data_IF_471160922604
#
_entry.id   IF_471160922604
#
_cell.length_a   1.000
_cell.length_b   1.000
_cell.length_c   1.000
_cell.angle_alpha   90.00
_cell.angle_beta   90.00
_cell.angle_gamma   90.00
#
_symmetry.space_group_name_H-M   'P 1'
#
loop_
_entity.id
_entity.type
_entity.pdbx_description
1 polymer ?
#
# COMPACT_ATOMS: atom_id res chain seq x y z
N UNK A 1 -15.64 -15.24 5.03
CA UNK A 1 -16.18 -14.22 4.85
C UNK A 1 -15.72 -12.66 4.79
N UNK A 2 -15.09 -12.56 6.21
CA UNK A 2 -14.81 -10.61 6.49
C UNK A 2 -13.46 -10.32 5.73
N UNK A 3 -12.74 -11.28 5.45
CA UNK A 3 -11.43 -11.10 4.80
C UNK A 3 -11.49 -10.95 3.08
N UNK A 4 -12.47 -11.88 3.01
CA UNK A 4 -13.32 -11.73 1.33
C UNK A 4 -13.55 -10.70 0.91
N UNK A 5 -14.62 -10.03 2.03
CA UNK A 5 -15.23 -8.71 1.49
C UNK A 5 -13.97 -7.76 1.49
N UNK A 6 -12.78 -7.79 2.38
CA UNK A 6 -12.06 -6.94 2.14
C UNK A 6 -11.19 -6.65 1.07
N UNK A 7 -10.67 -7.94 0.86
CA UNK A 7 -10.06 -8.13 -0.88
C UNK A 7 -10.77 -7.79 -1.95
N UNK A 8 -12.09 -7.59 -2.01
CA UNK A 8 -12.42 -7.16 -2.95
C UNK A 8 -12.53 -5.63 -3.05
N UNK A 9 -13.00 -5.27 -1.58
CA UNK A 9 -12.22 -3.70 -1.25
C UNK A 9 -11.19 -3.69 -1.77
N UNK A 10 -10.16 -3.98 -1.40
CA UNK A 10 -9.05 -3.24 -1.78
C UNK A 10 -8.65 -3.77 -3.51
N UNK A 11 -9.43 -4.63 -3.90
CA UNK A 11 -9.08 -5.03 -5.27
C UNK A 11 -9.59 -3.67 -5.99
N UNK A 12 -10.73 -2.92 -5.91
CA UNK A 12 -11.30 -1.87 -6.48
C UNK A 12 -10.59 -0.63 -6.41
N UNK A 13 -10.27 -0.53 -4.70
CA UNK A 13 -9.77 0.56 -4.83
C UNK A 13 -8.31 0.99 -5.17
N UNK A 14 -7.74 -0.13 -4.98
CA UNK A 14 -6.49 -0.19 -5.49
C UNK A 14 -5.96 -0.71 -7.44
N UNK A 15 -6.94 -0.06 -8.12
CA UNK A 15 -7.52 -0.99 -9.03
C UNK A 15 -6.95 0.55 -10.12
N UNK A 16 -6.11 -0.09 -11.60
CA UNK A 16 -5.40 1.31 -12.33
C UNK A 16 -7.03 1.81 -12.71
N UNK A 17 -8.22 1.73 -12.91
CA UNK A 17 -9.16 2.20 -13.75
C UNK A 17 -9.64 3.12 -12.00
N UNK A 18 -9.49 2.99 -11.06
CA UNK A 18 -9.98 4.18 -10.06
C UNK A 18 -8.57 5.07 -10.14
N UNK A 19 -7.46 4.45 -9.86
CA UNK A 19 -6.15 5.25 -10.13
C UNK A 19 -6.10 6.46 -11.46
N UNK A 20 -6.84 6.03 -12.54
CA UNK A 20 -6.90 6.81 -13.83
C UNK A 20 -8.09 7.87 -13.35
N UNK A 21 -9.45 7.24 -13.55
CA UNK A 21 -10.55 8.39 -12.74
C UNK A 21 -10.40 9.45 -11.90
N UNK A 22 -9.12 9.36 -10.57
CA UNK A 22 -9.00 10.30 -9.94
C UNK A 22 -7.85 11.49 -10.50
N UNK A 23 -6.94 10.60 -11.48
CA UNK A 23 -6.07 11.91 -12.14
C UNK A 23 -6.50 12.50 -12.99
N UNK A 24 -7.71 11.57 -13.53
CA UNK A 24 -8.42 12.92 -14.56
C UNK A 24 -9.37 13.91 -13.89
N UNK A 25 -9.97 13.57 -12.46
CA UNK A 25 -11.02 14.05 -11.93
C UNK A 25 -10.45 15.78 -12.06
N UNK A 26 -9.54 16.32 -11.96
CA UNK A 26 -8.98 17.88 -11.96
C UNK A 26 -9.12 18.29 -13.64
N UNK A 27 -9.55 17.77 -14.55
CA UNK A 27 -9.92 18.12 -15.69
C UNK A 27 -11.13 18.38 -16.00
N UNK A 28 -11.67 17.57 -15.19
CA UNK A 28 -13.55 17.77 -15.33
C UNK A 28 -14.31 18.71 -14.66
N UNK A 29 -13.48 19.50 -13.75
CA UNK A 29 -14.15 20.14 -12.47
C UNK A 29 -14.13 21.49 -12.73
N UNK A 30 -14.90 22.64 -12.64
CA UNK A 30 -14.73 23.89 -12.44
C UNK A 30 -13.59 24.41 -11.53
N UNK A 31 -13.47 24.01 -10.03
CA UNK A 31 -12.50 24.07 -9.27
C UNK A 31 -11.88 23.12 -9.13
N UNK A 32 -10.27 22.49 -10.11
CA UNK A 32 -9.64 21.37 -9.89
C UNK A 32 -8.61 21.36 -8.13
N UNK A 33 -8.91 22.63 -7.57
CA UNK A 33 -7.87 23.04 -6.21
C UNK A 33 -8.74 21.96 -5.36
N UNK A 34 -10.00 21.66 -5.10
CA UNK A 34 -10.73 20.73 -4.33
C UNK A 34 -11.50 19.19 -4.98
N UNK A 35 -10.38 19.18 -5.91
CA UNK A 35 -10.56 17.77 -6.34
C UNK A 35 -9.78 16.37 -5.21
N UNK A 36 -10.05 15.43 -5.15
CA UNK A 36 -9.94 14.53 -4.43
C UNK A 36 -8.60 13.41 -5.54
N UNK A 37 -7.52 13.85 -4.35
CA UNK A 37 -6.29 13.15 -4.93
C UNK A 37 -6.14 11.67 -4.61
N UNK A 38 -4.97 11.20 -5.62
CA UNK A 38 -4.42 9.42 -5.86
C UNK A 38 -3.44 9.54 -4.25
N UNK A 39 -2.98 10.25 -4.08
CA UNK A 39 -2.08 10.44 -2.79
C UNK A 39 -3.10 10.16 -1.69
N UNK A 40 -3.83 11.14 -1.84
CA UNK A 40 -5.19 11.11 -0.91
C UNK A 40 -5.74 9.71 -0.44
N UNK A 41 -6.22 9.06 -1.44
CA UNK A 41 -6.71 8.01 -1.45
C UNK A 41 -5.48 6.23 -0.62
N UNK A 42 -4.27 6.81 -1.19
CA UNK A 42 -3.61 6.08 -1.05
C UNK A 42 -3.13 5.83 1.22
N UNK A 43 -2.50 7.16 0.80
CA UNK A 43 -2.13 7.28 2.11
C UNK A 43 -3.29 7.34 3.52
N UNK A 44 -4.74 7.57 2.97
CA UNK A 44 -5.76 7.08 4.05
C UNK A 44 -5.67 6.09 3.99
N UNK A 45 -6.13 4.82 2.70
CA UNK A 45 -5.66 3.65 2.85
C UNK A 45 -4.58 2.94 3.79
N UNK A 46 -3.62 3.68 3.65
CA UNK A 46 -2.48 2.66 4.20
C UNK A 46 -2.43 2.60 5.43
N UNK A 47 -2.47 4.12 6.22
CA UNK A 47 -2.78 4.59 7.53
C UNK A 47 -4.06 4.22 8.04
N UNK A 48 -4.20 3.37 7.78
CA UNK A 48 -6.15 2.76 7.97
C UNK A 48 -5.64 0.91 8.12
N UNK A 49 -5.08 0.59 7.27
CA UNK A 49 -4.78 -0.40 7.84
C UNK A 49 -3.68 -0.94 8.71
N UNK A 50 -2.48 0.02 8.62
CA UNK A 50 -1.36 -0.17 9.28
C UNK A 50 -1.05 1.16 10.26
N UNK A 51 -2.69 0.93 11.26
CA UNK A 51 -2.38 1.43 12.08
C UNK A 51 -1.59 1.60 13.34
N UNK A 52 -1.88 0.16 13.71
CA UNK A 52 -1.11 -0.15 15.00
C UNK A 52 0.71 0.18 14.87
N UNK A 53 1.21 0.33 13.71
CA UNK A 53 2.73 0.82 13.53
C UNK A 53 2.63 2.07 14.28
N UNK A 54 1.82 2.63 14.19
CA UNK A 54 1.87 4.44 15.18
C UNK A 54 1.96 4.22 16.18
N UNK A 55 1.42 3.22 17.12
CA UNK A 55 0.97 2.72 18.72
C UNK A 55 1.93 2.28 19.18
N UNK A 56 2.12 1.23 18.26
CA UNK A 56 3.84 -0.18 18.55
C UNK A 56 2.60 -0.62 19.56
N UNK A 57 1.40 -1.17 19.24
CA UNK A 57 0.42 -2.52 19.67
C UNK A 57 0.25 -3.59 18.90
N UNK A 58 -0.12 -4.89 19.58
CA UNK A 58 -0.43 -6.00 19.04
C UNK A 58 -1.28 -5.86 17.91
N UNK A 59 -0.61 -6.72 16.54
CA UNK A 59 -1.11 -6.95 15.23
C UNK A 59 -2.18 -8.42 15.37
N UNK A 60 -3.43 -8.18 16.09
CA UNK A 60 -3.86 -9.49 16.02
C UNK A 60 -4.42 -10.37 14.43
N UNK A 61 -4.55 -11.98 13.95
CA UNK A 61 -4.45 -12.55 12.71
C UNK A 61 -5.15 -11.77 11.72
N UNK A 62 -6.30 -11.22 12.37
CA UNK A 62 -7.46 -10.59 11.18
C UNK A 62 -6.59 -9.13 10.72
N UNK A 63 -6.13 -8.58 11.14
CA UNK A 63 -5.27 -7.62 10.94
C UNK A 63 -4.11 -7.69 9.77
N UNK A 64 -3.47 -8.66 10.62
CA UNK A 64 -2.18 -9.52 10.13
C UNK A 64 -2.84 -9.74 8.61
N UNK A 65 -3.76 -10.49 8.16
CA UNK A 65 -4.04 -10.83 6.88
C UNK A 65 -4.36 -9.64 6.52
N UNK A 66 -4.90 -8.92 6.64
CA UNK A 66 -5.05 -7.71 5.50
C UNK A 66 -3.93 -6.70 5.20
N UNK A 67 -3.27 -6.40 6.36
CA UNK A 67 -1.73 -6.15 6.18
C UNK A 67 -1.40 -6.72 4.64
N UNK A 68 -1.21 -8.04 4.92
CA UNK A 68 -0.46 -9.22 3.97
C UNK A 68 -1.17 -9.10 2.56
N UNK A 69 -2.18 -8.34 2.71
CA UNK A 69 -3.30 -8.68 1.30
C UNK A 69 -3.08 -7.68 0.78
N UNK A 70 -2.58 -6.34 1.50
CA UNK A 70 -2.37 -4.78 0.71
C UNK A 70 -0.76 -5.18 0.34
N UNK A 71 -0.25 -5.98 1.61
CA UNK A 71 1.28 -5.43 1.15
C UNK A 71 1.74 -6.14 -0.60
N UNK A 72 0.64 -7.45 -0.34
CA UNK A 72 0.99 -8.41 -1.72
C UNK A 72 0.31 -7.59 -3.02
N UNK A 73 -0.73 -6.50 -2.86
CA UNK A 73 -0.85 -5.84 -4.68
C UNK A 73 0.28 -4.73 -3.98
N UNK A 74 0.71 -3.86 -3.23
CA UNK A 74 2.04 -2.61 -2.91
C UNK A 74 3.07 -3.24 -3.85
N UNK A 75 3.21 -4.66 -3.41
CA UNK A 75 5.10 -5.52 -4.07
C UNK A 75 4.36 -5.64 -5.37
N UNK A 76 2.91 -6.20 -6.27
CA UNK A 76 2.89 -6.69 -7.23
C UNK A 76 2.87 -5.01 -8.04
N UNK A 77 2.86 -4.13 -7.69
CA UNK A 77 2.36 -2.82 -8.08
C UNK A 77 4.00 -1.98 -8.39
N UNK A 78 4.85 -2.59 -7.42
CA UNK A 78 6.25 -1.90 -7.68
C UNK A 78 6.96 -2.99 -8.91
N UNK A 79 6.93 -3.87 -8.68
CA UNK A 79 7.55 -5.08 -9.55
C UNK A 79 7.01 -5.25 -11.18
N UNK A 80 5.98 -5.46 -10.92
CA UNK A 80 4.95 -5.00 -12.57
C UNK A 80 4.59 -3.87 -12.87
N UNK A 81 5.17 -3.45 -14.37
CA UNK A 81 4.43 -2.02 -14.83
C UNK A 81 3.15 -2.74 -15.62
N UNK A 82 2.22 -2.24 -15.08
CA UNK A 82 0.90 -2.85 -15.80
C UNK A 82 0.88 -1.59 -17.39
N UNK A 83 0.51 -1.92 -18.54
CA UNK A 83 0.66 -1.16 -19.45
C UNK A 83 -0.61 -0.08 -19.56
N UNK A 84 -1.45 -0.11 -18.50
CA UNK A 84 -2.90 0.78 -18.35
C UNK A 84 -2.82 1.39 -16.96
N UNK A 85 -1.40 1.13 -16.73
CA UNK A 85 -1.76 2.07 -15.13
C UNK A 85 -1.13 3.32 -15.33
N UNK A 86 -1.47 4.31 -14.56
CA UNK A 86 -0.83 5.70 -14.63
C UNK A 86 0.41 5.42 -13.72
N UNK A 87 1.41 6.59 -14.61
CA UNK A 87 3.08 6.53 -13.77
C UNK A 87 2.63 7.25 -12.66
N UNK A 88 2.37 7.92 -12.51
CA UNK A 88 1.96 8.63 -11.06
C UNK A 88 1.43 7.81 -9.77
N UNK A 89 0.48 6.64 -10.29
CA UNK A 89 -0.35 5.88 -9.44
C UNK A 89 0.91 5.05 -9.24
N UNK A 90 1.45 4.53 -9.82
CA UNK A 90 2.84 3.91 -9.28
C UNK A 90 4.49 4.56 -8.34
N UNK A 91 4.50 5.74 -9.15
CA UNK A 91 5.21 6.49 -8.18
C UNK A 91 4.79 6.87 -6.68
N UNK A 92 3.39 6.76 -6.16
CA UNK A 92 3.15 7.12 -5.19
C UNK A 92 3.04 6.27 -4.50
N UNK A 93 2.79 5.00 -4.96
CA UNK A 93 3.02 3.98 -4.12
C UNK A 93 4.13 3.73 -3.56
N UNK A 94 5.38 3.51 -4.98
CA UNK A 94 6.78 3.75 -4.57
C UNK A 94 7.07 4.64 -3.46
N UNK A 95 6.65 5.83 -2.94
CA UNK A 95 6.89 6.54 -1.95
C UNK A 95 5.94 5.85 -0.61
N UNK A 96 4.98 5.60 -0.52
CA UNK A 96 4.42 4.79 0.09
C UNK A 96 4.80 3.81 0.97
N UNK A 97 5.44 3.27 -0.12
CA UNK A 97 6.53 1.84 0.56
C UNK A 97 7.33 1.87 0.91
N UNK A 98 8.29 3.07 0.32
CA UNK A 98 9.50 3.60 1.32
C UNK A 98 9.13 4.09 2.56
N UNK A 99 8.20 5.17 2.74
CA UNK A 99 7.48 5.73 4.33
C UNK A 99 7.20 3.76 5.16
N UNK A 100 6.19 3.40 4.61
CA UNK A 100 5.89 1.83 5.32
C UNK A 100 7.19 1.20 5.84
N UNK A 101 7.82 1.10 4.88
CA UNK A 101 9.38 0.07 5.57
C UNK A 101 10.03 0.44 6.27
N UNK A 102 10.01 1.92 6.58
CA UNK A 102 10.96 2.83 7.41
C UNK A 102 9.69 2.54 8.78
N UNK A 103 8.45 3.10 8.82
CA UNK A 103 7.65 2.70 9.83
C UNK A 103 7.78 1.27 10.47
N UNK A 104 7.18 0.64 9.50
CA UNK A 104 7.32 -1.10 10.18
C UNK A 104 9.02 -1.58 10.63
N UNK A 105 10.15 -0.95 10.32
CA UNK A 105 10.94 -1.39 10.88
C UNK A 105 11.49 -0.53 12.19
N UNK A 106 11.09 0.48 12.24
CA UNK A 106 10.75 1.36 13.61
C UNK A 106 9.99 0.35 14.84
N UNK A 107 8.97 0.24 14.29
CA UNK A 107 7.66 -0.61 15.17
C UNK A 107 7.95 -1.78 15.32
N UNK A 108 8.84 -2.49 14.48
CA UNK A 108 9.42 -3.99 14.95
C UNK A 108 10.46 -4.32 16.05
N UNK A 109 11.10 -2.90 16.43
CA UNK A 109 12.38 -2.65 17.36
C UNK A 109 11.40 -2.33 18.48
N UNK A 110 10.60 -1.96 18.84
CA UNK A 110 9.92 -1.41 20.38
C UNK A 110 9.50 -2.80 20.87
N UNK A 111 10.22 -2.61 22.13
CA UNK A 111 9.62 -3.77 23.26
C UNK A 111 8.55 -3.71 23.47
N UNK A 112 8.02 -4.95 23.97
CA UNK A 112 6.56 -5.63 24.55
C UNK A 112 5.61 -6.40 23.41
N UNK A 113 6.62 -6.24 22.25
CA UNK A 113 5.32 -7.36 20.82
C UNK A 113 5.57 -8.43 20.87
N UNK A 114 4.93 -9.13 20.75
CA UNK A 114 4.90 -10.73 20.78
C UNK A 114 5.41 -11.12 19.63
N UNK A 115 6.18 -12.72 19.44
CA UNK A 115 6.90 -13.00 18.67
C UNK A 115 6.45 -13.04 17.13
N UNK A 116 5.16 -13.61 17.12
CA UNK A 116 4.21 -13.41 15.88
C UNK A 116 4.16 -11.56 15.41
N UNK A 117 3.69 -11.17 16.00
CA UNK A 117 3.75 -9.72 15.71
C UNK A 117 4.86 -9.00 15.13
N UNK A 118 6.28 -9.53 15.69
CA UNK A 118 7.69 -9.30 15.15
C UNK A 118 7.91 -9.86 13.92
N UNK A 119 7.57 -11.23 13.68
CA UNK A 119 7.68 -11.84 12.92
C UNK A 119 6.94 -10.94 11.42
N UNK A 120 5.76 -11.25 11.82
CA UNK A 120 5.21 -10.52 10.74
C UNK A 120 5.67 -8.73 10.25
N UNK A 121 5.87 -7.99 10.76
CA UNK A 121 6.71 -7.03 10.68
C UNK A 121 8.30 -7.27 9.89
N UNK A 122 8.93 -8.03 10.45
CA UNK A 122 10.14 -8.23 9.69
C UNK A 122 9.95 -9.15 8.44
N UNK A 123 8.68 -9.73 8.33
CA UNK A 123 8.11 -10.80 6.77
C UNK A 123 7.81 -9.41 5.80
N UNK A 124 7.14 -9.02 6.72
CA UNK A 124 6.52 -7.59 5.31
C UNK A 124 7.35 -6.72 5.34
N UNK A 125 8.49 -5.96 6.26
CA UNK A 125 9.25 -5.59 5.69
C UNK A 125 10.58 -5.71 4.65
N UNK A 126 10.64 -7.12 5.18
CA UNK A 126 11.83 -7.92 3.78
C UNK A 126 11.40 -7.94 2.48
N UNK A 127 9.84 -8.38 2.54
CA UNK A 127 8.98 -8.35 1.38
C UNK A 127 9.12 -6.54 0.42
N UNK A 128 8.87 -5.62 1.00
CA UNK A 128 8.58 -4.17 0.44
C UNK A 128 10.31 -3.87 0.00
N UNK A 129 11.35 -4.10 0.77
CA UNK A 129 13.05 -4.10 0.59
C UNK A 129 13.06 -4.81 -0.74
N UNK A 130 12.60 -5.83 -0.91
CA UNK A 130 12.75 -6.75 -2.00
C UNK A 130 12.32 -5.98 -3.12
N UNK A 131 11.02 -5.65 -3.23
CA UNK A 131 10.24 -5.16 -4.13
C UNK A 131 10.75 -3.83 -4.15
N UNK A 132 11.06 -3.09 -3.64
CA UNK A 132 11.59 -1.72 -3.79
C UNK A 132 13.20 -1.44 -4.49
N UNK A 133 14.08 -2.59 -3.96
CA UNK A 133 15.48 -2.93 -4.91
C UNK A 133 15.17 -4.09 -6.55
N UNK A 134 14.01 -4.50 -6.40
CA UNK A 134 13.41 -5.45 -7.63
C UNK A 134 13.58 -4.33 -9.22
N UNK A 135 14.82 -5.11 -10.22
CA UNK A 135 14.76 -4.13 -11.29
C UNK A 135 13.53 -4.01 -12.06
N UNK A 136 12.95 -2.96 -12.21
CA UNK A 136 11.41 -2.64 -13.59
C UNK A 136 11.55 -3.68 -14.52
N UNK A 137 10.66 -4.41 -14.42
CA UNK A 137 10.46 -5.55 -15.32
C UNK A 137 9.47 -4.67 -15.92
N UNK A 138 10.14 -3.37 -16.95
CA UNK A 138 9.17 -2.49 -18.21
C UNK A 138 8.58 -3.60 -18.99
N UNK A 139 7.58 -3.59 -19.28
CA UNK A 139 6.57 -4.26 -20.59
C UNK A 139 7.50 -3.90 -21.74
N UNK A 140 8.29 -4.45 -22.48
CA UNK A 140 8.86 -4.64 -23.74
C UNK A 140 8.22 -3.42 -24.80
N UNK A 141 9.07 -2.25 -25.09
CA UNK A 141 9.38 -2.09 -26.49
C UNK A 141 9.07 -3.02 -27.23
#
# INVERSE_FOLDING_TARGET
ELLSVQRGVLDQLLSDGVATRILEAPFKLKDAKNAFRLSELYDVLQEAIWKELKTGQEINLLRRNLQREHLRRLAATLIHSSDGAPADARALQRENARELLTTMKAASARPGLSKETKAHLADSANTLDEALKAPLRRAGI
#
